data_IF_004521685740
#
_entry.id   IF_004521685740
#
_cell.length_a   1.000
_cell.length_b   1.000
_cell.length_c   1.000
_cell.angle_alpha   90.00
_cell.angle_beta   90.00
_cell.angle_gamma   90.00
#
_symmetry.space_group_name_H-M   'P 1'
#
loop_
_entity.id
_entity.type
_entity.pdbx_description
1 polymer ?
#
# COMPACT_ATOMS: atom_id res chain seq x y z
N UNK A 1 8.31 19.50 13.73
CA UNK A 1 8.69 18.65 12.63
C UNK A 1 7.41 19.54 11.31
N UNK A 2 8.14 19.58 10.06
CA UNK A 2 7.50 19.71 9.08
C UNK A 2 6.55 19.50 8.77
N UNK A 3 6.37 17.97 8.85
CA UNK A 3 5.53 16.74 8.24
C UNK A 3 4.78 15.74 9.13
N UNK A 4 3.82 15.24 9.62
CA UNK A 4 3.81 14.02 10.53
C UNK A 4 3.25 12.58 9.87
N UNK A 5 3.55 12.00 9.71
CA UNK A 5 3.03 10.64 8.63
C UNK A 5 2.61 9.56 9.38
N UNK A 6 1.71 9.68 9.46
CA UNK A 6 0.54 8.68 10.03
C UNK A 6 0.06 7.30 9.47
N UNK A 7 0.24 6.12 9.98
CA UNK A 7 0.68 4.92 9.79
C UNK A 7 -0.57 4.12 9.89
N UNK A 8 -1.51 4.73 10.62
CA UNK A 8 -2.97 4.11 11.30
C UNK A 8 -3.51 3.15 9.74
N UNK A 9 -3.63 4.39 8.43
CA UNK A 9 -4.31 3.94 7.51
C UNK A 9 -5.48 3.23 7.61
N UNK A 10 -6.54 3.76 8.45
CA UNK A 10 -7.69 3.74 8.72
C UNK A 10 -8.20 5.16 7.79
N UNK A 11 -9.49 4.86 6.43
CA UNK A 11 -10.02 5.84 6.50
C UNK A 11 -10.85 6.93 7.40
N UNK A 12 -11.39 6.16 8.16
CA UNK A 12 -12.77 7.01 9.36
C UNK A 12 -11.37 8.28 9.97
N UNK A 13 -10.35 7.78 10.57
CA UNK A 13 -9.19 8.67 11.44
C UNK A 13 -8.77 9.72 10.04
N UNK A 14 -8.51 9.20 8.84
CA UNK A 14 -7.99 10.36 8.04
C UNK A 14 -9.50 11.42 7.68
N UNK A 15 -10.71 10.61 7.83
CA UNK A 15 -11.62 11.56 7.83
C UNK A 15 -12.22 12.75 8.86
N UNK A 16 -11.61 12.01 10.40
CA UNK A 16 -11.88 13.05 11.30
C UNK A 16 -10.46 13.78 11.16
N UNK A 17 -9.23 13.84 10.87
CA UNK A 17 -8.39 14.78 10.45
C UNK A 17 -8.63 15.33 9.69
N UNK A 18 -9.24 15.20 8.25
CA UNK A 18 -9.91 16.52 7.77
C UNK A 18 -11.14 17.56 7.77
N UNK A 19 -11.32 17.10 9.45
CA UNK A 19 -12.54 18.41 9.92
C UNK A 19 -11.47 19.02 11.12
N UNK A 20 -10.51 18.80 11.45
CA UNK A 20 -9.43 19.87 12.23
C UNK A 20 -8.91 20.96 11.48
N UNK A 21 -9.37 22.18 11.62
CA UNK A 21 -8.78 23.24 10.77
C UNK A 21 -7.79 23.66 10.40
N UNK A 22 -6.72 23.55 11.66
CA UNK A 22 -5.22 23.43 11.55
C UNK A 22 -3.94 22.52 10.81
N UNK A 23 -4.81 21.46 10.24
CA UNK A 23 -4.13 20.43 9.93
C UNK A 23 -4.24 20.38 8.20
N UNK A 24 -3.29 20.77 8.06
CA UNK A 24 -3.32 20.44 5.68
C UNK A 24 -3.39 18.84 5.83
N UNK A 25 -4.12 17.94 5.50
CA UNK A 25 -4.06 16.72 4.99
C UNK A 25 -3.31 16.19 3.97
N UNK A 26 -2.31 15.84 3.62
CA UNK A 26 -2.24 15.47 2.21
C UNK A 26 -2.38 13.30 2.33
N UNK A 27 -3.14 12.87 1.46
CA UNK A 27 -3.47 11.59 1.31
C UNK A 27 -2.69 11.25 0.18
N UNK A 28 -1.85 9.96 0.73
CA UNK A 28 -1.28 8.93 -0.40
C UNK A 28 -2.01 7.05 -0.32
N UNK A 29 -2.60 7.23 -1.38
CA UNK A 29 -3.09 6.09 -0.94
C UNK A 29 -2.62 4.90 -2.27
N UNK A 30 -1.89 4.13 -1.44
CA UNK A 30 -1.46 3.47 -1.64
C UNK A 30 -2.26 1.61 -2.18
N UNK A 31 -2.34 1.44 -3.08
CA UNK A 31 -3.18 0.32 -4.15
C UNK A 31 -2.26 -0.84 -4.01
N UNK A 32 -2.58 -1.74 -3.99
CA UNK A 32 -2.24 -2.91 -4.33
C UNK A 32 -2.97 -3.77 -5.09
N UNK A 33 -2.55 -4.74 -5.89
CA UNK A 33 -3.49 -6.21 -6.63
C UNK A 33 -4.25 -6.77 -5.62
N UNK A 34 -5.32 -6.61 -5.58
CA UNK A 34 -6.11 -7.26 -5.27
C UNK A 34 -6.10 -8.62 -4.66
N UNK A 35 -5.82 -9.71 -6.17
CA UNK A 35 -4.94 -10.96 -6.43
C UNK A 35 -4.43 -11.18 -5.49
N UNK A 36 -2.82 -9.89 -4.94
CA UNK A 36 -1.62 -10.42 -4.33
C UNK A 36 -1.81 -10.01 -2.96
N UNK A 37 -3.20 -9.42 -2.81
CA UNK A 37 -3.44 -9.23 -1.34
C UNK A 37 -4.05 -10.41 -0.98
N UNK A 38 -5.11 -10.76 -1.31
CA UNK A 38 -5.71 -12.30 -1.33
C UNK A 38 -4.57 -13.20 -0.90
N UNK A 39 -3.63 -13.50 -1.76
CA UNK A 39 -2.76 -14.28 -1.35
C UNK A 39 -1.73 -13.92 -0.64
N UNK A 40 -1.61 -12.52 -0.12
CA UNK A 40 -0.63 -12.45 1.58
C UNK A 40 -1.94 -12.80 2.30
N UNK A 41 -2.66 -12.99 2.33
CA UNK A 41 -3.82 -12.86 3.39
C UNK A 41 -3.89 -14.04 3.81
N UNK A 42 -3.98 -15.45 3.00
CA UNK A 42 -4.12 -16.59 3.15
C UNK A 42 -2.93 -17.27 3.69
N UNK A 43 -1.34 -16.85 3.77
CA UNK A 43 -0.17 -17.53 3.72
C UNK A 43 -0.48 -16.98 5.45
N UNK A 44 0.00 -18.00 6.05
CA UNK A 44 0.07 -17.85 7.94
C UNK A 44 1.28 -17.13 8.00
N UNK A 45 1.27 -15.93 8.55
CA UNK A 45 2.49 -15.19 9.10
C UNK A 45 2.52 -15.75 10.87
N UNK A 46 3.65 -15.28 11.18
CA UNK A 46 3.64 -15.31 12.47
C UNK A 46 3.26 -14.04 12.90
N UNK A 47 2.93 -14.21 14.82
CA UNK A 47 2.19 -13.02 14.90
C UNK A 47 3.08 -12.33 16.09
N UNK A 48 3.90 -11.51 15.66
CA UNK A 48 4.96 -10.57 17.18
C UNK A 48 3.79 -11.29 18.47
N UNK A 49 3.12 -10.66 18.75
CA UNK A 49 2.50 -10.21 19.75
C UNK A 49 2.05 -11.40 20.42
N UNK A 50 1.63 -12.40 19.75
CA UNK A 50 1.01 -13.75 20.12
C UNK A 50 2.40 -14.83 20.43
N UNK A 51 2.96 -15.26 21.31
CA UNK A 51 3.88 -16.80 21.59
C UNK A 51 3.18 -17.94 21.07
N UNK A 52 3.82 -18.44 19.44
CA UNK A 52 3.21 -19.85 18.91
C UNK A 52 2.03 -19.33 18.04
N UNK A 53 1.48 -17.89 17.65
CA UNK A 53 0.13 -17.35 17.29
C UNK A 53 0.70 -17.09 15.73
N UNK A 54 -0.37 -17.33 14.51
CA UNK A 54 -0.43 -16.75 13.39
C UNK A 54 -1.58 -15.74 13.28
N UNK A 55 -1.00 -14.74 12.37
CA UNK A 55 -2.25 -13.66 12.17
C UNK A 55 -3.31 -14.43 11.60
N UNK A 56 -4.47 -13.65 11.96
CA UNK A 56 -5.65 -13.83 11.09
C UNK A 56 -5.66 -14.70 10.06
N UNK A 57 -6.08 -15.44 9.39
CA UNK A 57 -6.26 -15.35 7.83
C UNK A 57 -7.60 -15.20 7.27
N UNK A 58 -7.35 -14.53 5.97
CA UNK A 58 -8.92 -14.08 5.45
C UNK A 58 -8.89 -14.80 4.08
N UNK A 59 -10.14 -15.46 3.91
CA UNK A 59 -11.04 -15.81 2.58
C UNK A 59 -10.31 -15.06 1.51
N UNK A 60 -10.30 -15.15 0.20
CA UNK A 60 -10.65 -14.63 -0.73
C UNK A 60 -11.77 -13.79 -1.06
N UNK A 61 -12.86 -14.30 -0.37
CA UNK A 61 -14.11 -13.14 -0.41
C UNK A 61 -13.69 -12.45 0.94
N UNK A 62 -13.32 -12.30 1.58
CA UNK A 62 -13.50 -11.27 2.88
C UNK A 62 -12.34 -10.64 2.58
N UNK A 63 -10.93 -11.32 2.00
CA UNK A 63 -9.75 -10.16 1.77
C UNK A 63 -10.64 -8.87 0.59
N UNK A 64 -11.05 -10.01 -0.18
CA UNK A 64 -11.66 -8.96 -1.93
C UNK A 64 -12.94 -7.58 -1.06
N UNK A 65 -13.88 -8.03 0.08
CA UNK A 65 -14.53 -7.20 0.40
C UNK A 65 -13.47 -6.37 1.24
N UNK A 66 -12.63 -6.25 2.52
CA UNK A 66 -12.32 -5.77 2.91
C UNK A 66 -11.68 -4.32 2.27
N UNK A 67 -10.47 -4.93 1.25
CA UNK A 67 -9.68 -4.50 0.13
C UNK A 67 -10.73 -3.27 -1.06
N UNK A 68 -12.13 -3.74 -1.18
CA UNK A 68 -12.93 -3.16 -1.75
C UNK A 68 -13.57 -2.17 -1.07
N UNK A 69 -13.44 -2.61 0.43
CA UNK A 69 -14.16 -1.16 1.72
C UNK A 69 -13.13 -0.43 1.94
N UNK A 70 -11.83 -0.74 2.49
CA UNK A 70 -10.37 0.26 2.37
C UNK A 70 -10.44 1.16 1.94
N UNK A 71 -10.34 0.86 0.44
CA UNK A 71 -9.49 1.52 -0.97
C UNK A 71 -10.82 2.37 -0.71
N UNK A 72 -12.71 1.91 -1.26
CA UNK A 72 -13.73 2.94 -1.93
C UNK A 72 -13.81 3.92 -0.86
N UNK A 73 -13.55 3.21 0.61
CA UNK A 73 -13.59 4.08 1.51
C UNK A 73 -12.94 5.55 1.88
N UNK A 74 -11.79 5.47 1.44
CA UNK A 74 -10.78 6.26 1.47
C UNK A 74 -10.92 7.37 0.39
N UNK A 75 -11.58 6.64 -0.76
CA UNK A 75 -11.35 7.73 -2.16
C UNK A 75 -12.59 8.48 -2.20
N UNK A 76 -13.57 7.59 -1.23
CA UNK A 76 -15.04 8.74 -0.74
C UNK A 76 -15.10 9.74 -0.14
N UNK A 77 -14.46 9.23 1.01
CA UNK A 77 -13.90 10.13 2.38
C UNK A 77 -13.21 11.24 1.89
N UNK A 78 -11.93 11.00 1.34
CA UNK A 78 -10.89 11.64 1.62
C UNK A 78 -10.24 12.44 0.13
N UNK A 79 -10.59 11.88 -1.10
CA UNK A 79 -10.42 12.68 -1.78
C UNK A 79 -10.93 14.11 -2.23
N UNK A 80 -12.46 14.35 -2.08
CA UNK A 80 -12.19 15.70 -2.06
C UNK A 80 -12.34 16.26 -0.64
N UNK A 81 -11.60 16.48 0.16
CA UNK A 81 -11.43 16.85 1.51
C UNK A 81 -9.51 16.82 1.95
N UNK A 82 -8.69 16.42 1.59
CA UNK A 82 -7.36 15.97 1.75
C UNK A 82 -6.87 17.53 0.50
N UNK A 83 -5.78 18.28 1.11
CA UNK A 83 -5.04 19.56 0.46
C UNK A 83 -4.39 18.99 -0.98
N UNK A 84 -4.18 17.62 -1.06
CA UNK A 84 -3.20 16.78 -1.71
C UNK A 84 -3.95 15.44 -1.37
N UNK A 85 -4.39 14.66 -2.77
CA UNK A 85 -4.50 13.71 -2.69
C UNK A 85 -3.61 12.73 -3.92
N UNK A 86 -3.28 11.23 -3.72
CA UNK A 86 -2.51 10.53 -4.82
C UNK A 86 -2.88 9.07 -4.19
N UNK A 87 -2.56 8.67 -5.92
CA UNK A 87 -2.76 6.99 -6.14
C UNK A 87 -1.40 6.33 -5.91
N UNK A 88 -0.89 5.49 -5.47
CA UNK A 88 0.41 4.63 -5.82
C UNK A 88 0.16 3.16 -5.87
N UNK A 89 0.82 2.86 -6.50
CA UNK A 89 0.17 1.10 -6.82
C UNK A 89 1.54 0.70 -6.36
N UNK A 90 1.87 -0.33 -5.26
CA UNK A 90 2.74 -1.11 -4.98
C UNK A 90 3.29 -1.57 -5.95
N UNK A 91 3.14 -2.27 -6.98
CA UNK A 91 3.68 -2.50 -8.26
C UNK A 91 4.95 -1.59 -9.11
N UNK A 92 4.20 -0.30 -8.99
CA UNK A 92 5.29 0.38 -9.29
C UNK A 92 6.17 1.30 -8.49
N UNK A 93 5.72 1.43 -6.95
CA UNK A 93 6.75 1.49 -6.21
C UNK A 93 7.89 0.18 -5.93
N UNK A 94 7.41 -0.92 -6.41
CA UNK A 94 8.48 -1.80 -6.11
C UNK A 94 9.23 -2.06 -6.73
N UNK A 95 9.01 -1.39 -8.10
CA UNK A 95 9.87 -1.18 -9.43
C UNK A 95 10.68 -0.52 -9.25
N UNK A 96 10.64 0.50 -8.90
CA UNK A 96 11.26 2.15 -9.03
C UNK A 96 10.94 3.18 -7.20
N UNK A 97 11.71 2.02 -6.56
CA UNK A 97 11.21 3.03 -4.92
C UNK A 97 11.68 3.69 -4.58
N UNK A 98 12.85 4.28 -5.44
CA UNK A 98 13.59 5.82 -5.16
C UNK A 98 13.30 6.25 -5.78
N UNK A 99 12.98 6.74 -7.41
CA UNK A 99 12.21 7.24 -7.76
C UNK A 99 10.59 7.82 -7.61
N UNK A 100 9.81 6.20 -6.93
CA UNK A 100 8.78 6.52 -6.47
C UNK A 100 8.19 7.62 -4.84
N UNK A 101 9.48 7.34 -4.28
CA UNK A 101 9.87 8.43 -2.80
C UNK A 101 10.57 9.87 -3.52
N UNK A 102 10.80 9.88 -4.44
CA UNK A 102 11.22 10.83 -5.18
C UNK A 102 10.16 12.03 -4.99
N UNK A 103 9.10 11.28 -6.37
CA UNK A 103 8.01 11.56 -6.57
C UNK A 103 7.08 11.91 -5.83
N UNK A 104 7.13 11.36 -4.36
CA UNK A 104 6.25 11.34 -3.40
C UNK A 104 6.69 12.68 -2.65
N UNK A 105 7.93 12.85 -2.27
CA UNK A 105 8.64 14.24 -1.93
C UNK A 105 8.65 15.13 -2.98
N UNK A 106 8.44 15.12 -4.03
CA UNK A 106 8.33 16.53 -4.92
C UNK A 106 6.31 17.05 -4.62
N UNK A 107 5.73 15.74 -4.53
CA UNK A 107 4.21 16.32 -4.97
C UNK A 107 4.08 16.42 -3.08
N UNK A 108 5.01 16.42 -2.29
CA UNK A 108 5.12 17.16 -1.10
C UNK A 108 5.28 18.60 -0.97
N UNK A 109 5.93 19.15 -2.03
CA UNK A 109 6.29 20.06 -1.92
C UNK A 109 7.80 20.53 -1.20
N UNK A 110 8.71 19.58 -0.62
CA UNK A 110 9.12 19.51 0.01
C UNK A 110 10.62 19.73 -0.16
N UNK A 111 11.11 20.59 -0.89
CA UNK A 111 12.25 20.47 -1.89
C UNK A 111 13.19 19.26 -2.14
N UNK A 112 14.49 19.30 -2.41
CA UNK A 112 15.28 18.22 -2.45
C UNK A 112 15.66 17.75 -1.27
N UNK A 113 15.33 16.34 -0.91
CA UNK A 113 15.98 15.61 0.23
C UNK A 113 16.60 14.25 -0.47
N UNK A 114 17.52 14.23 0.56
CA UNK A 114 18.40 12.75 0.54
C UNK A 114 17.75 11.82 1.09
N UNK A 115 17.35 10.97 0.10
CA UNK A 115 16.24 10.01 0.25
C UNK A 115 17.39 8.34 1.07
N UNK A 116 17.56 7.89 1.81
CA UNK A 116 17.91 6.76 2.46
C UNK A 116 17.57 5.47 1.52
N UNK A 117 18.48 5.46 0.20
CA UNK A 117 18.88 4.56 -0.20
C UNK A 117 19.81 4.38 -0.82
N UNK A 118 20.50 3.12 -0.95
CA UNK A 118 21.88 2.12 -1.29
C UNK A 118 21.76 1.46 -2.45
N UNK A 119 21.81 2.29 -3.35
CA UNK A 119 21.01 2.07 -4.68
C UNK A 119 19.91 1.37 -4.88
N UNK A 120 19.21 1.34 -6.48
CA UNK A 120 18.11 1.88 -6.75
C UNK A 120 16.70 1.15 -5.83
N UNK A 121 17.17 -0.05 -5.42
CA UNK A 121 15.92 -1.12 -4.88
C UNK A 121 16.30 -1.37 -3.64
N UNK A 122 17.13 -0.70 -2.89
CA UNK A 122 17.79 -0.62 -1.20
C UNK A 122 17.38 0.64 -0.03
N UNK A 123 16.74 0.35 0.37
CA UNK A 123 16.71 1.36 1.58
C UNK A 123 17.32 1.14 3.05
N UNK A 124 17.50 2.20 3.31
CA UNK A 124 18.52 1.79 4.76
C UNK A 124 17.52 2.36 6.09
N UNK A 125 16.73 1.26 6.55
CA UNK A 125 16.11 2.04 7.84
C UNK A 125 16.82 1.87 8.77
N UNK A 126 16.52 3.11 9.27
CA UNK A 126 16.71 3.33 10.92
C UNK A 126 15.83 3.01 12.16
N UNK A 127 15.97 2.38 13.03
CA UNK A 127 15.11 2.22 14.29
C UNK A 127 13.64 3.01 14.49
N UNK A 128 12.91 2.04 14.64
CA UNK A 128 11.30 2.63 14.63
C UNK A 128 10.69 2.26 15.88
N UNK A 129 9.66 3.27 16.58
CA UNK A 129 9.23 2.40 17.71
C UNK A 129 8.03 2.11 17.07
N UNK A 130 7.84 1.17 16.32
CA UNK A 130 6.19 0.21 15.56
C UNK A 130 6.27 -1.22 16.31
N UNK A 131 5.27 -1.07 17.18
CA UNK A 131 4.71 -1.82 18.14
C UNK A 131 3.80 -3.35 17.28
N UNK A 132 3.83 -3.11 16.35
CA UNK A 132 2.31 -3.85 15.67
C UNK A 132 2.55 -3.92 14.12
N UNK A 133 2.27 -4.77 13.59
CA UNK A 133 1.62 -5.14 12.24
C UNK A 133 2.60 -6.35 11.25
N UNK A 134 3.01 -5.99 10.22
CA UNK A 134 3.96 -6.71 9.39
C UNK A 134 5.13 -7.08 10.40
N UNK A 135 5.48 -8.68 10.59
CA UNK A 135 7.11 -8.31 11.45
C UNK A 135 8.15 -7.85 10.38
N UNK A 136 8.23 -7.55 8.67
CA UNK A 136 8.86 -6.66 8.37
C UNK A 136 8.91 -5.57 8.41
N UNK A 137 8.53 -5.12 9.02
CA UNK A 137 8.86 -3.16 9.99
C UNK A 137 9.20 -3.11 10.43
N UNK A 138 10.34 -4.12 11.22
CA UNK A 138 10.95 -4.54 12.47
C UNK A 138 12.35 -4.70 11.85
N UNK A 139 12.61 -4.84 10.62
CA UNK A 139 13.78 -4.60 10.27
C UNK A 139 14.40 -3.07 9.83
N UNK A 140 16.04 -3.18 9.93
CA UNK A 140 16.81 -2.03 10.32
C UNK A 140 17.87 -2.62 9.75
N UNK A 141 18.38 -1.26 9.13
CA UNK A 141 19.50 -1.63 8.42
C UNK A 141 19.71 -1.59 6.63
N UNK A 142 20.08 -2.20 5.86
CA UNK A 142 19.88 -2.27 4.42
C UNK A 142 18.47 -3.17 4.33
N UNK A 143 17.56 -2.90 3.34
CA UNK A 143 16.54 -3.68 3.19
C UNK A 143 16.12 -3.59 1.77
N UNK A 144 16.12 -5.13 1.03
CA UNK A 144 15.72 -5.15 -0.07
C UNK A 144 14.52 -4.90 -0.74
N UNK A 145 13.63 -3.87 -1.50
CA UNK A 145 12.23 -3.87 -2.11
C UNK A 145 12.15 -4.58 -2.84
N UNK A 146 11.45 -6.03 -2.56
CA UNK A 146 11.33 -6.66 -4.04
C UNK A 146 9.70 -6.41 -4.08
N UNK A 147 9.30 -6.65 -5.56
CA UNK A 147 8.31 -7.16 -6.51
C UNK A 147 7.92 -8.90 -5.36
N UNK A 148 6.72 -8.45 -5.15
CA UNK A 148 5.88 -10.01 -4.93
C UNK A 148 4.98 -10.51 -5.74
N UNK A 149 5.14 -11.20 -6.85
CA UNK A 149 4.26 -11.63 -7.65
C UNK A 149 3.99 -13.19 -7.50
N UNK A 150 4.01 -13.83 -6.44
CA UNK A 150 4.21 -15.14 -6.64
C UNK A 150 2.62 -15.60 -6.53
N UNK A 151 1.89 -14.82 -5.95
CA UNK A 151 0.56 -14.94 -6.62
C UNK A 151 -0.19 -15.53 -7.82
N UNK A 152 1.01 -15.41 -8.92
CA UNK A 152 0.46 -15.70 -10.63
C UNK A 152 0.90 -16.30 -10.11
N UNK A 153 1.52 -17.69 -10.00
CA UNK A 153 1.81 -19.26 -9.85
C UNK A 153 1.01 -19.90 -8.66
N UNK A 154 1.33 -19.18 -7.67
CA UNK A 154 0.96 -19.84 -6.66
C UNK A 154 -0.33 -19.86 -5.95
N UNK A 155 -1.21 -18.43 -5.95
CA UNK A 155 -2.87 -18.35 -6.11
C UNK A 155 -3.58 -19.37 -6.86
N UNK A 156 -4.62 -20.15 -6.35
CA UNK A 156 -5.61 -21.14 -7.08
C UNK A 156 -6.38 -20.84 -8.01
N UNK A 157 -5.87 -20.96 -9.66
CA UNK A 157 -6.77 -20.08 -10.36
C UNK A 157 -7.90 -19.75 -10.26
N UNK A 158 -9.11 -20.38 -9.86
CA UNK A 158 -10.42 -20.14 -9.19
C UNK A 158 -10.39 -19.05 -8.04
N UNK A 159 -9.53 -18.92 -7.15
CA UNK A 159 -9.40 -18.60 -6.40
C UNK A 159 -9.06 -16.93 -6.54
N UNK A 160 -8.09 -16.79 -7.82
CA UNK A 160 -7.84 -15.73 -8.62
C UNK A 160 -8.95 -15.17 -9.58
N UNK A 161 -9.60 -16.13 -10.03
CA UNK A 161 -11.01 -15.63 -10.71
C UNK A 161 -12.19 -14.93 -10.02
N UNK A 162 -12.15 -15.33 -8.83
CA UNK A 162 -12.96 -14.90 -7.91
C UNK A 162 -13.24 -13.88 -7.43
N UNK A 163 -11.49 -13.31 -6.70
CA UNK A 163 -10.93 -12.21 -6.18
C UNK A 163 -11.30 -11.24 -7.72
N UNK A 164 -10.92 -11.59 -8.60
CA UNK A 164 -10.72 -10.59 -9.90
C UNK A 164 -12.45 -10.69 -10.44
N UNK A 165 -13.22 -11.20 -10.06
CA UNK A 165 -14.67 -10.91 -10.41
C UNK A 165 -15.26 -9.85 -9.06
N UNK A 166 -15.24 -10.37 -8.29
CA UNK A 166 -15.39 -9.11 -6.81
C UNK A 166 -14.63 -8.15 -7.07
N UNK A 167 -14.25 -8.35 -7.29
CA UNK A 167 -13.36 -6.44 -7.23
C UNK A 167 -13.01 -5.75 -8.53
N UNK A 168 -13.38 -6.17 -9.82
CA UNK A 168 -13.84 -5.83 -11.35
C UNK A 168 -13.49 -4.23 -10.89
N UNK A 169 -14.55 -3.41 -10.61
CA UNK A 169 -15.14 -2.33 -11.27
C UNK A 169 -13.27 -1.44 -10.46
N UNK A 170 -12.99 -1.90 -9.57
CA UNK A 170 -11.92 -0.70 -8.95
C UNK A 170 -10.52 -1.62 -9.48
N UNK A 171 -10.55 -2.72 -10.26
CA UNK A 171 -9.02 -3.39 -10.23
C UNK A 171 -9.30 -2.35 -12.12
N UNK A 172 -10.40 -2.23 -12.72
CA UNK A 172 -10.19 -1.20 -13.65
C UNK A 172 -9.71 0.30 -13.49
N UNK A 173 -10.80 0.78 -12.20
CA UNK A 173 -10.20 2.54 -11.98
C UNK A 173 -8.52 1.98 -12.00
N UNK A 174 -7.86 1.30 -10.94
CA UNK A 174 -6.63 1.25 -10.37
C UNK A 174 -5.30 0.90 -11.71
N UNK A 175 -6.02 0.34 -12.93
CA UNK A 175 -5.17 0.49 -13.95
C UNK A 175 -4.58 -1.23 -13.64
N UNK A 176 -5.71 -2.11 -13.27
CA UNK A 176 -5.52 -3.43 -13.07
C UNK A 176 -6.03 -4.39 -14.03
N UNK A 177 -6.99 -3.86 -14.96
CA UNK A 177 -7.66 -4.37 -15.99
C UNK A 177 -6.62 -4.96 -17.33
N UNK A 178 -6.06 -3.77 -17.72
CA UNK A 178 -5.71 -3.43 -18.74
C UNK A 178 -3.61 -3.93 -18.66
N UNK A 179 -3.54 -5.52 -18.83
CA UNK A 179 -2.60 -5.88 -19.07
C UNK A 179 -2.45 -5.58 -20.58
N UNK A 180 -2.57 -5.12 -21.65
CA UNK A 180 -2.02 -5.27 -22.91
C UNK A 180 -0.64 -5.01 -22.29
N UNK A 181 0.05 -5.93 -22.95
CA UNK A 181 1.95 -5.83 -23.07
C UNK A 181 2.51 -4.42 -23.89
N UNK A 182 3.01 -4.08 -23.36
CA UNK A 182 4.29 -2.49 -23.34
C UNK A 182 3.47 -1.44 -23.38
N UNK A 183 4.21 -0.65 -22.50
CA UNK A 183 4.31 0.72 -22.97
C UNK A 183 3.41 2.00 -22.01
N UNK A 184 3.76 2.84 -21.33
CA UNK A 184 3.36 4.22 -21.21
C UNK A 184 1.85 3.95 -20.38
N UNK A 185 1.05 5.13 -19.73
CA UNK A 185 2.15 6.05 -19.26
C UNK A 185 0.98 6.88 -18.03
N UNK A 186 1.20 7.15 -17.24
CA UNK A 186 0.94 8.09 -15.84
C UNK A 186 -0.12 9.23 -16.63
N UNK A 187 -1.58 9.18 -15.39
CA UNK A 187 -2.45 10.10 -15.07
C UNK A 187 -2.21 10.32 -13.82
#
# INVERSE_FOLDING_TARGET
AEIVVDSSKAPAYGFALSLIPDVELSVLLMVRDPRGVAYSWLRPKADPGRAGGYMKRFGATSSSVLWLTWNGATERLLKGRATRFAVLRYEDFAREPEASVGRIVSWLDLGPRDLPFDGPRTVVLAPTHTTSGNPDRERTGPVPIRLDQRWRSELPAWRRALVTALTWPMLARYGYVTASAGGGTAR
#
